data_IF_709817782854
#
_entry.id   IF_709817782854
#
_cell.length_a   1.000
_cell.length_b   1.000
_cell.length_c   1.000
_cell.angle_alpha   90.00
_cell.angle_beta   90.00
_cell.angle_gamma   90.00
#
_symmetry.space_group_name_H-M   'P 1'
#
loop_
_entity.id
_entity.type
_entity.pdbx_description
1 polymer ?
#
# COMPACT_ATOMS: atom_id res chain seq x y z
N UNK A 1 27.43 -16.86 -3.10
CA UNK A 1 26.91 -16.61 -1.74
C UNK A 1 26.70 -15.96 -0.60
N UNK A 2 25.91 -15.81 -0.03
CA UNK A 2 26.24 -14.74 1.38
C UNK A 2 25.56 -15.33 2.36
N UNK A 3 26.13 -14.98 3.76
CA UNK A 3 25.11 -15.83 5.00
C UNK A 3 24.76 -14.56 5.72
N UNK A 4 23.97 -14.49 6.33
CA UNK A 4 23.51 -13.39 7.27
C UNK A 4 23.72 -14.78 8.69
N UNK A 5 24.73 -14.49 9.64
CA UNK A 5 25.11 -15.04 10.40
C UNK A 5 24.65 -15.12 11.71
N UNK A 6 23.63 -15.85 12.72
CA UNK A 6 23.49 -15.14 14.34
C UNK A 6 22.47 -14.36 14.01
N UNK A 7 21.51 -14.43 13.70
CA UNK A 7 19.80 -14.02 13.33
C UNK A 7 19.05 -14.63 14.27
N UNK A 8 17.89 -13.85 14.68
CA UNK A 8 16.83 -14.23 15.55
C UNK A 8 15.56 -14.42 14.73
N UNK A 9 15.10 -15.12 14.98
CA UNK A 9 13.47 -15.23 13.94
C UNK A 9 12.47 -15.25 15.36
N UNK A 10 11.45 -14.65 14.51
CA UNK A 10 10.03 -14.70 15.08
C UNK A 10 9.08 -15.99 14.24
N UNK A 11 8.97 -16.94 15.01
CA UNK A 11 8.28 -18.46 14.53
C UNK A 11 6.93 -17.96 13.73
N UNK A 12 6.63 -17.01 13.62
CA UNK A 12 5.36 -16.67 13.14
C UNK A 12 5.26 -16.06 11.83
N UNK A 13 6.65 -15.54 11.62
CA UNK A 13 6.93 -15.51 10.14
C UNK A 13 7.80 -16.34 9.41
N UNK A 14 8.36 -17.18 10.25
CA UNK A 14 8.93 -18.94 9.60
C UNK A 14 8.32 -19.58 8.91
N UNK A 15 8.65 -20.34 7.62
CA UNK A 15 8.35 -21.43 6.87
C UNK A 15 9.13 -22.30 7.13
N UNK A 16 8.81 -23.80 7.14
CA UNK A 16 10.15 -24.71 7.54
C UNK A 16 11.05 -25.00 7.85
N UNK A 17 11.34 -23.79 9.00
CA UNK A 17 12.34 -23.74 10.05
C UNK A 17 11.74 -23.57 11.45
N UNK A 18 11.84 -24.56 12.51
CA UNK A 18 11.30 -24.26 13.80
C UNK A 18 12.22 -23.57 14.68
N UNK A 19 13.26 -23.53 14.38
CA UNK A 19 14.63 -22.41 15.56
C UNK A 19 13.98 -21.46 15.57
N UNK A 20 14.38 -20.78 16.85
CA UNK A 20 14.36 -19.16 17.38
C UNK A 20 15.38 -18.24 16.78
N UNK A 21 16.79 -18.80 16.44
CA UNK A 21 17.87 -18.56 15.91
C UNK A 21 18.46 -19.47 15.21
N UNK A 22 19.41 -18.65 14.12
CA UNK A 22 19.84 -19.29 12.96
C UNK A 22 20.75 -18.48 11.98
N UNK A 23 21.63 -19.44 11.19
CA UNK A 23 21.70 -18.64 9.95
C UNK A 23 21.00 -18.44 8.68
N UNK A 24 20.96 -17.63 7.82
CA UNK A 24 20.19 -17.62 6.51
C UNK A 24 21.40 -17.30 5.46
N UNK A 25 21.45 -18.51 4.48
CA UNK A 25 22.40 -18.47 3.79
C UNK A 25 21.43 -18.20 2.18
N UNK A 26 22.10 -17.26 1.26
CA UNK A 26 21.46 -16.53 0.60
C UNK A 26 22.45 -16.99 -1.22
N UNK A 27 21.95 -17.41 -1.89
CA UNK A 27 22.23 -17.67 -3.06
C UNK A 27 21.95 -16.94 -4.21
N UNK A 28 22.38 -15.85 -5.05
CA UNK A 28 21.94 -14.89 -5.91
C UNK A 28 21.03 -14.13 -5.16
N UNK A 29 19.41 -14.23 -5.55
CA UNK A 29 18.47 -12.65 -4.89
C UNK A 29 17.31 -14.18 -4.07
N UNK A 30 17.73 -15.28 -3.86
CA UNK A 30 17.05 -16.13 -3.09
C UNK A 30 17.44 -16.78 -1.80
N UNK A 31 16.95 -17.38 -0.89
CA UNK A 31 17.46 -17.96 0.62
C UNK A 31 17.58 -19.37 0.01
N UNK A 32 18.57 -19.83 0.29
CA UNK A 32 18.61 -20.67 -0.23
C UNK A 32 18.63 -22.09 0.79
N UNK A 33 18.86 -21.49 1.94
CA UNK A 33 18.10 -22.39 3.12
C UNK A 33 18.50 -21.56 4.40
N UNK A 34 17.97 -21.80 5.39
CA UNK A 34 17.93 -21.73 6.79
C UNK A 34 18.37 -22.49 7.90
N UNK A 35 19.57 -22.50 8.59
CA UNK A 35 20.50 -23.60 9.44
C UNK A 35 20.76 -23.13 10.49
N UNK A 36 20.87 -23.85 11.85
CA UNK A 36 21.15 -23.56 12.95
C UNK A 36 23.10 -22.88 12.29
N UNK A 37 23.18 -22.02 13.79
CA UNK A 37 23.64 -21.27 13.88
C UNK A 37 25.28 -21.96 13.50
N UNK A 38 26.21 -21.61 12.84
CA UNK A 38 27.81 -22.35 12.43
C UNK A 38 28.99 -21.66 13.00
N UNK A 39 29.81 -22.49 13.56
CA UNK A 39 30.88 -21.62 14.36
C UNK A 39 32.00 -20.45 12.72
N UNK A 40 31.87 -21.41 12.25
CA UNK A 40 32.83 -21.33 10.45
C UNK A 40 32.01 -21.21 9.48
N UNK A 41 32.57 -20.03 8.53
CA UNK A 41 31.87 -20.34 6.84
C UNK A 41 33.26 -20.62 6.40
N UNK A 42 33.60 -20.94 5.24
CA UNK A 42 34.49 -21.07 4.09
C UNK A 42 34.72 -19.43 3.49
N UNK A 43 35.94 -19.57 3.80
CA UNK A 43 36.71 -18.00 3.20
C UNK A 43 36.51 -17.72 1.87
N UNK A 44 35.37 -18.37 0.81
CA UNK A 44 35.06 -17.46 -0.29
C UNK A 44 33.47 -17.31 0.28
N UNK A 45 32.68 -17.41 1.38
CA UNK A 45 31.48 -17.01 1.45
C UNK A 45 31.83 -15.92 1.90
N UNK A 46 30.51 -14.58 1.69
CA UNK A 46 30.20 -13.28 2.26
C UNK A 46 29.49 -13.38 3.25
N UNK A 47 30.21 -13.21 4.77
CA UNK A 47 29.31 -13.25 6.01
C UNK A 47 28.81 -12.36 6.86
N UNK A 48 27.99 -11.83 6.93
CA UNK A 48 27.42 -10.74 7.79
C UNK A 48 26.58 -11.04 8.87
N UNK A 49 27.86 -10.59 9.91
CA UNK A 49 27.18 -11.26 11.34
C UNK A 49 26.39 -10.02 11.62
N UNK A 50 24.94 -10.29 12.19
CA UNK A 50 23.62 -9.91 12.45
C UNK A 50 23.63 -9.76 14.08
N UNK A 51 24.89 -10.21 14.95
CA UNK A 51 24.85 -10.05 16.41
C UNK A 51 23.70 -10.40 17.45
N UNK A 52 23.00 -11.60 16.63
CA UNK A 52 21.53 -11.84 17.37
C UNK A 52 19.98 -10.80 17.14
N UNK A 53 20.75 -10.04 15.86
CA UNK A 53 19.36 -9.12 15.78
C UNK A 53 18.16 -9.92 14.79
N UNK A 54 17.22 -9.42 14.95
CA UNK A 54 15.62 -10.08 14.12
C UNK A 54 15.94 -10.28 12.78
N UNK A 55 15.78 -11.13 12.23
CA UNK A 55 15.38 -11.25 10.50
C UNK A 55 14.49 -10.83 10.61
N UNK A 56 13.39 -10.36 9.56
CA UNK A 56 12.26 -10.09 8.92
C UNK A 56 12.40 -10.28 7.93
N UNK A 57 11.11 -10.92 7.59
CA UNK A 57 10.07 -10.50 5.99
C UNK A 57 10.54 -9.33 5.62
N UNK A 58 10.96 -8.64 4.48
CA UNK A 58 11.00 -7.12 4.09
C UNK A 58 9.39 -6.94 3.57
N UNK A 59 9.08 -5.40 4.82
CA UNK A 59 7.80 -4.82 4.51
C UNK A 59 7.04 -4.10 3.12
N UNK A 60 6.06 -4.52 2.96
CA UNK A 60 5.33 -3.87 1.88
C UNK A 60 4.01 -2.82 2.73
N UNK A 61 4.63 -2.10 1.55
CA UNK A 61 3.76 -0.79 2.24
C UNK A 61 2.68 -0.88 0.94
N UNK A 62 1.14 -0.95 1.03
CA UNK A 62 0.13 -1.49 0.16
C UNK A 62 -0.14 -0.15 0.00
N UNK A 63 -0.04 1.36 0.10
CA UNK A 63 -0.59 2.59 0.11
C UNK A 63 0.60 3.73 -0.19
N UNK A 64 0.93 3.87 -0.84
CA UNK A 64 1.57 5.35 -1.22
C UNK A 64 1.51 5.52 -2.91
N UNK A 65 2.49 7.24 -2.44
CA UNK A 65 2.24 7.76 -3.64
C UNK A 65 3.75 8.70 -4.23
N UNK A 66 4.27 8.04 -5.20
CA UNK A 66 5.73 8.04 -5.51
C UNK A 66 6.18 9.22 -6.03
N UNK A 67 4.54 10.09 -6.44
CA UNK A 67 4.90 11.35 -7.23
C UNK A 67 4.59 12.52 -6.22
N UNK A 68 4.31 12.09 -5.39
CA UNK A 68 3.83 12.77 -3.89
C UNK A 68 5.17 13.32 -3.32
N UNK A 69 5.88 14.39 -2.32
CA UNK A 69 6.25 14.85 -1.76
C UNK A 69 6.27 14.40 -0.12
N UNK A 70 4.94 14.67 0.01
CA UNK A 70 4.57 14.49 1.41
C UNK A 70 4.56 16.16 1.71
N UNK A 71 5.03 17.20 1.08
CA UNK A 71 5.09 18.43 1.42
C UNK A 71 3.64 19.08 0.54
N UNK A 72 3.64 20.52 -0.06
CA UNK A 72 2.54 21.22 -0.66
C UNK A 72 2.64 20.57 -2.16
N UNK A 73 0.98 19.77 -1.97
CA UNK A 73 0.45 19.19 -3.49
C UNK A 73 0.69 19.87 -4.94
N UNK A 74 0.41 21.28 -4.28
CA UNK A 74 0.24 22.62 -5.48
C UNK A 74 2.15 22.70 -6.33
N UNK A 75 2.73 22.49 -5.40
CA UNK A 75 4.08 22.62 -5.33
C UNK A 75 4.42 21.28 -6.49
N UNK A 76 3.89 19.94 -5.90
CA UNK A 76 4.55 19.11 -6.64
C UNK A 76 3.59 18.91 -7.82
N UNK A 77 2.11 19.27 -7.93
CA UNK A 77 1.47 19.39 -9.16
C UNK A 77 2.23 20.26 -10.38
N UNK A 78 2.95 20.98 -9.80
CA UNK A 78 3.98 22.42 -10.83
C UNK A 78 5.48 21.53 -10.96
N UNK A 79 5.38 20.70 -11.06
CA UNK A 79 6.88 19.78 -11.53
C UNK A 79 7.09 19.31 -12.68
N UNK A 80 7.99 19.50 -13.12
CA UNK A 80 8.33 18.32 -14.82
C UNK A 80 8.08 17.44 -14.41
N UNK A 81 7.79 16.80 -15.69
CA UNK A 81 8.52 14.68 -15.33
C UNK A 81 9.92 14.23 -14.78
N UNK A 82 10.42 15.02 -15.59
CA UNK A 82 12.01 14.94 -15.43
C UNK A 82 12.00 14.74 -13.51
N UNK A 83 11.58 16.21 -13.17
CA UNK A 83 11.57 16.65 -11.88
C UNK A 83 10.70 15.31 -10.93
N UNK A 84 9.74 15.02 -11.05
CA UNK A 84 9.03 13.93 -10.80
C UNK A 84 9.78 12.97 -10.81
N UNK A 85 9.97 12.40 -11.99
CA UNK A 85 11.00 11.05 -11.95
C UNK A 85 12.58 11.01 -10.80
N UNK A 86 13.01 12.45 -10.94
CA UNK A 86 14.34 12.29 -10.08
C UNK A 86 13.50 12.44 -8.67
N UNK A 87 12.52 12.80 -8.16
CA UNK A 87 12.54 13.02 -7.02
C UNK A 87 11.47 11.39 -6.42
N UNK A 88 10.78 11.20 -7.44
CA UNK A 88 10.60 9.22 -7.42
C UNK A 88 11.50 8.67 -6.45
N UNK A 89 12.33 8.47 -7.78
CA UNK A 89 13.69 7.48 -6.80
C UNK A 89 14.57 7.48 -5.65
N UNK A 90 14.86 8.65 -5.59
CA UNK A 90 15.24 9.17 -3.92
C UNK A 90 13.94 8.88 -2.50
N UNK A 91 12.47 9.13 -2.92
CA UNK A 91 11.21 8.60 -2.22
C UNK A 91 11.02 6.99 -1.94
N UNK A 92 11.71 6.35 -3.20
CA UNK A 92 11.33 4.53 -3.41
C UNK A 92 12.63 4.28 -2.37
N UNK A 93 13.95 5.15 -2.41
CA UNK A 93 14.99 4.63 -1.99
C UNK A 93 14.99 4.58 -0.51
N UNK A 94 14.37 5.72 0.27
CA UNK A 94 14.62 6.12 1.15
C UNK A 94 13.23 5.32 1.90
N UNK A 95 11.98 5.06 1.44
CA UNK A 95 11.10 3.78 1.62
C UNK A 95 12.25 2.33 1.89
N UNK A 96 12.83 2.24 1.35
CA UNK A 96 13.24 0.98 0.99
C UNK A 96 14.66 1.04 2.12
N UNK A 97 15.42 1.91 2.72
CA UNK A 97 16.47 2.03 3.87
C UNK A 97 15.35 2.41 5.45
N UNK A 98 13.99 2.33 5.17
CA UNK A 98 13.28 2.26 6.19
C UNK A 98 12.70 0.88 6.26
N UNK A 99 13.09 -0.04 5.61
CA UNK A 99 12.56 -1.71 5.46
C UNK A 99 11.77 -2.17 4.20
N UNK A 100 10.83 -1.25 3.57
CA UNK A 100 9.81 -1.40 3.10
C UNK A 100 10.50 -1.69 1.57
N UNK A 101 10.19 -3.11 1.35
CA UNK A 101 10.73 -4.01 0.14
C UNK A 101 9.89 -3.69 -1.07
N UNK A 102 8.37 -3.65 -1.01
CA UNK A 102 7.89 -4.10 -1.63
C UNK A 102 6.64 -2.36 -1.33
N UNK A 103 6.39 -1.73 -2.18
CA UNK A 103 5.23 -0.30 -2.86
C UNK A 103 4.60 -0.72 -3.47
N UNK A 104 3.27 -0.49 -3.33
CA UNK A 104 2.09 -0.23 -4.31
C UNK A 104 1.73 0.98 -4.16
N UNK A 105 1.95 1.98 -5.49
CA UNK A 105 1.91 2.86 -5.92
C UNK A 105 0.19 3.15 -6.16
N UNK A 106 -0.34 3.96 -5.70
CA UNK A 106 -1.85 3.72 -6.04
C UNK A 106 -2.18 5.36 -6.61
N UNK A 107 -1.06 5.73 -7.39
CA UNK A 107 -1.45 6.97 -8.27
C UNK A 107 -0.45 7.72 -8.67
N UNK A 108 0.34 7.93 -9.63
CA UNK A 108 0.92 9.15 -9.43
C UNK A 108 1.05 10.00 -10.52
N UNK A 109 1.66 10.94 -10.74
CA UNK A 109 1.71 12.07 -12.23
C UNK A 109 2.69 10.96 -12.81
N UNK A 110 2.53 11.56 -14.64
CA UNK A 110 3.12 11.35 -15.81
C UNK A 110 3.33 9.65 -15.68
N UNK A 111 2.95 8.67 -15.04
CA UNK A 111 3.40 7.36 -14.83
C UNK A 111 4.39 7.15 -14.30
N UNK A 112 4.94 7.95 -13.28
CA UNK A 112 6.61 7.98 -13.09
C UNK A 112 6.63 6.88 -12.36
N UNK A 113 5.47 5.97 -11.14
CA UNK A 113 5.89 4.49 -10.83
C UNK A 113 5.87 3.71 -11.70
N UNK A 114 5.43 3.94 -12.69
CA UNK A 114 5.61 2.86 -13.59
C UNK A 114 6.75 2.74 -14.31
N UNK A 115 7.54 3.96 -14.70
CA UNK A 115 8.59 4.18 -15.47
C UNK A 115 9.97 3.88 -14.48
N UNK A 116 9.90 3.87 -13.07
CA UNK A 116 10.54 3.68 -11.68
C UNK A 116 10.59 2.16 -11.79
N UNK A 117 9.27 1.82 -11.79
CA UNK A 117 9.76 0.00 -11.50
C UNK A 117 10.30 -0.66 -12.85
N UNK A 118 10.03 -0.15 -13.80
CA UNK A 118 10.87 -0.94 -15.32
C UNK A 118 11.96 -0.47 -14.94
N UNK A 119 12.42 0.44 -14.83
CA UNK A 119 14.11 0.74 -14.52
C UNK A 119 14.77 0.38 -13.38
N UNK A 120 14.00 -0.11 -12.59
CA UNK A 120 14.58 -1.44 -11.09
C UNK A 120 14.34 -2.57 -11.94
N UNK A 121 13.64 -2.72 -12.40
CA UNK A 121 13.87 -4.28 -13.00
C UNK A 121 14.62 -4.68 -13.78
N UNK A 122 14.76 -3.56 -14.66
CA UNK A 122 15.58 -3.17 -15.59
C UNK A 122 17.43 -3.63 -15.23
N UNK A 123 17.66 -3.56 -13.97
CA UNK A 123 18.41 -3.22 -12.89
C UNK A 123 19.69 -1.98 -12.97
N UNK A 124 18.91 -0.75 -13.63
CA UNK A 124 19.00 0.31 -14.01
C UNK A 124 19.25 1.38 -12.73
N UNK A 125 18.20 1.05 -11.61
CA UNK A 125 18.56 1.94 -10.42
C UNK A 125 18.14 0.77 -9.58
N UNK A 126 19.18 0.87 -8.22
CA UNK A 126 18.95 0.11 -6.90
C UNK A 126 17.33 0.90 -6.26
N UNK A 127 16.37 -0.31 -6.13
CA UNK A 127 14.91 0.16 -5.31
C UNK A 127 14.33 -0.88 -4.84
N UNK A 128 12.98 -0.63 -4.33
CA UNK A 128 12.09 -1.86 -3.66
C UNK A 128 11.73 -2.63 -5.00
N UNK A 129 10.59 -3.56 -4.56
CA UNK A 129 9.55 -4.34 -5.64
C UNK A 129 8.62 -2.42 -5.53
N UNK A 130 8.03 -2.39 -6.62
CA UNK A 130 7.32 -1.50 -7.26
C UNK A 130 5.62 -2.13 -7.92
N UNK A 131 4.70 -1.85 -7.33
CA UNK A 131 3.38 -2.51 -7.76
C UNK A 131 2.42 -1.17 -8.47
N UNK A 132 2.55 -0.57 -9.67
CA UNK A 132 1.71 0.68 -9.93
C UNK A 132 0.57 0.60 -11.04
N UNK A 133 0.05 1.55 -10.20
CA UNK A 133 -1.49 1.95 -10.84
C UNK A 133 -1.29 2.45 -12.22
N UNK A 134 -0.76 2.95 -12.26
CA UNK A 134 -0.41 4.44 -13.26
C UNK A 134 -1.33 5.89 -12.42
N UNK A 135 -2.71 6.38 -13.38
CA UNK A 135 -3.49 7.35 -12.51
C UNK A 135 -4.23 7.17 -12.16
N UNK A 136 -4.83 7.78 -11.45
CA UNK A 136 -6.11 7.30 -10.27
C UNK A 136 -7.73 7.92 -11.42
N UNK A 137 -8.15 6.51 -12.03
CA UNK A 137 -9.84 6.86 -12.72
C UNK A 137 -10.65 6.94 -11.52
N UNK A 138 -11.34 8.48 -11.74
CA UNK A 138 -12.46 9.11 -10.49
C UNK A 138 -13.29 9.45 -11.89
N UNK A 139 -14.84 9.72 -11.42
CA UNK A 139 -15.90 10.68 -12.38
C UNK A 139 -15.18 12.05 -11.76
N UNK A 140 -16.10 12.47 -12.88
CA UNK A 140 -16.06 14.15 -12.44
C UNK A 140 -16.27 14.20 -11.54
N UNK A 141 -15.69 14.91 -10.72
CA UNK A 141 -16.11 15.55 -9.36
C UNK A 141 -15.49 16.88 -8.96
N UNK A 142 -16.49 17.42 -8.42
CA UNK A 142 -15.67 19.22 -7.77
C UNK A 142 -14.48 18.62 -6.63
N UNK A 143 -13.69 19.34 -6.91
CA UNK A 143 -12.00 19.55 -6.12
C UNK A 143 -11.73 18.37 -7.11
N UNK A 144 -11.82 17.64 -8.09
CA UNK A 144 -10.43 16.89 -8.99
C UNK A 144 -9.84 17.80 -9.38
N UNK A 145 -9.75 19.18 -9.56
CA UNK A 145 -8.69 20.87 -9.83
C UNK A 145 -7.32 20.49 -8.99
N UNK A 146 -7.56 19.92 -7.61
CA UNK A 146 -6.46 20.10 -6.80
C UNK A 146 -5.12 18.64 -7.00
N UNK A 147 -6.01 17.77 -7.70
CA UNK A 147 -4.92 17.36 -8.16
C UNK A 147 -5.00 16.90 -9.58
N UNK A 148 -4.75 18.28 -10.32
CA UNK A 148 -5.09 18.21 -11.95
C UNK A 148 -3.59 17.14 -12.45
N UNK A 149 -3.94 16.48 -13.29
CA UNK A 149 -2.88 15.65 -14.11
C UNK A 149 -2.45 14.24 -13.17
N UNK A 150 -2.80 13.85 -12.38
CA UNK A 150 -2.94 12.83 -11.20
C UNK A 150 -4.37 11.98 -11.93
N UNK A 151 -5.84 12.15 -11.59
CA UNK A 151 -6.89 12.01 -11.84
C UNK A 151 -6.92 11.68 -13.78
N UNK A 152 -7.45 10.49 -14.07
CA UNK A 152 -8.25 10.16 -15.85
C UNK A 152 -9.78 10.53 -15.21
N UNK A 153 -10.15 11.23 -15.65
CA UNK A 153 -11.55 11.65 -15.42
C UNK A 153 -12.42 11.05 -16.33
N UNK A 154 -13.36 9.97 -16.43
CA UNK A 154 -14.39 9.17 -16.78
C UNK A 154 -15.60 8.99 -16.75
N UNK A 155 -16.76 9.64 -17.10
CA UNK A 155 -18.41 9.09 -17.04
C UNK A 155 -18.55 8.64 -17.41
N UNK A 156 -19.56 7.40 -16.52
CA UNK A 156 -20.38 6.42 -17.24
C UNK A 156 -19.47 4.90 -17.40
N UNK A 157 -19.81 3.88 -17.83
CA UNK A 157 -19.72 2.89 -17.86
C UNK A 157 -18.32 3.06 -19.17
N UNK A 158 -19.02 3.39 -20.09
CA UNK A 158 -18.18 2.99 -21.80
C UNK A 158 -17.15 4.16 -21.26
N UNK A 159 -16.54 4.95 -21.51
CA UNK A 159 -16.09 6.00 -20.69
C UNK A 159 -15.10 5.42 -19.74
N UNK A 160 -15.61 5.04 -18.45
CA UNK A 160 -14.82 4.13 -17.48
C UNK A 160 -14.04 2.72 -17.98
N UNK A 161 -14.44 2.09 -19.15
CA UNK A 161 -13.54 0.82 -19.36
C UNK A 161 -13.24 1.60 -20.76
N UNK A 162 -12.79 2.93 -21.07
CA UNK A 162 -11.88 3.02 -22.21
C UNK A 162 -10.91 3.87 -21.46
N UNK A 163 -11.13 4.27 -20.04
CA UNK A 163 -9.80 4.93 -19.01
C UNK A 163 -9.04 4.32 -18.37
N UNK A 164 -10.11 2.89 -18.06
CA UNK A 164 -9.18 1.62 -17.68
C UNK A 164 -7.92 1.04 -18.26
N UNK A 165 -8.60 0.95 -19.96
CA UNK A 165 -7.37 0.69 -20.82
C UNK A 165 -6.46 1.24 -21.11
N UNK A 166 -7.22 2.78 -21.15
CA UNK A 166 -5.74 3.75 -20.82
C UNK A 166 -4.32 3.27 -20.38
N UNK A 167 -5.23 3.11 -18.84
CA UNK A 167 -4.07 2.57 -17.88
C UNK A 167 -3.26 1.75 -17.59
N UNK A 168 -4.04 0.74 -18.33
CA UNK A 168 -3.19 -0.29 -18.71
C UNK A 168 -2.35 -0.95 -19.72
N UNK A 169 -2.87 0.23 -21.20
CA UNK A 169 -2.08 0.42 -21.98
C UNK A 169 -0.53 0.81 -21.76
N UNK A 170 -0.95 2.13 -20.17
CA UNK A 170 0.59 2.59 -20.27
C UNK A 170 1.55 1.87 -18.57
N UNK A 171 0.96 0.73 -18.96
CA UNK A 171 1.70 -0.30 -18.21
C UNK A 171 1.17 -0.50 -16.58
N UNK A 172 0.08 -0.42 -16.18
CA UNK A 172 -0.54 -0.37 -14.97
C UNK A 172 -0.33 -1.86 -14.39
N UNK A 173 0.07 -2.55 -13.26
CA UNK A 173 -0.02 -3.29 -12.76
C UNK A 173 -1.48 -3.80 -12.71
N UNK A 174 -2.13 -2.41 -11.80
CA UNK A 174 -3.65 -3.05 -10.75
C UNK A 174 -4.23 -1.43 -11.75
N UNK A 175 -5.55 -1.21 -11.25
CA UNK A 175 -6.38 0.12 -11.58
C UNK A 175 -6.66 0.34 -10.08
N UNK A 176 -6.49 1.99 -10.00
CA UNK A 176 -6.80 2.69 -8.94
C UNK A 176 -7.70 3.32 -9.18
N UNK A 177 -9.03 3.80 -8.21
CA UNK A 177 -9.91 4.19 -8.86
C UNK A 177 -10.39 5.33 -7.22
N UNK A 178 -11.56 6.24 -7.39
CA UNK A 178 -11.71 6.93 -6.28
C UNK A 178 -13.15 6.63 -6.02
N UNK A 179 -13.66 5.80 -5.01
CA UNK A 179 -14.87 5.17 -4.88
C UNK A 179 -15.51 6.73 -3.70
N UNK A 180 -15.45 7.24 -2.81
CA UNK A 180 -15.51 8.43 -2.19
C UNK A 180 -14.35 9.75 -2.41
N UNK A 181 -15.56 11.06 -2.24
CA UNK A 181 -14.14 12.13 -2.14
C UNK A 181 -12.90 12.23 -1.02
N UNK A 182 -12.12 12.70 -1.86
CA UNK A 182 -10.48 12.78 -0.54
C UNK A 182 -11.13 13.63 0.25
N UNK A 183 -10.45 13.24 2.12
CA UNK A 183 -10.12 14.39 2.67
C UNK A 183 -9.67 15.94 2.36
N UNK A 184 -8.27 15.13 1.43
CA UNK A 184 -7.78 16.48 0.93
C UNK A 184 -8.18 17.55 -0.37
N UNK A 185 -9.40 16.81 -1.34
CA UNK A 185 -10.43 17.25 -1.95
C UNK A 185 -11.11 18.56 -1.33
N UNK A 186 -11.17 20.16 -1.89
CA UNK A 186 -12.05 20.85 -1.41
C UNK A 186 -13.56 21.06 -1.67
N UNK A 187 -13.87 20.18 -2.18
CA UNK A 187 -15.43 20.22 -2.56
C UNK A 187 -16.12 18.66 -2.29
N UNK A 188 -15.32 17.81 -2.34
CA UNK A 188 -15.68 16.13 -2.55
C UNK A 188 -15.40 16.02 -0.80
N UNK A 189 -17.20 14.66 -0.74
CA UNK A 189 -17.16 14.19 0.31
C UNK A 189 -16.82 13.26 1.15
N UNK A 190 -16.10 13.10 1.78
CA UNK A 190 -15.13 10.96 2.22
C UNK A 190 -16.38 9.95 2.69
N UNK A 191 -17.65 10.81 3.34
CA UNK A 191 -18.42 9.87 3.31
C UNK A 191 -19.56 9.45 1.62
N UNK A 192 -19.31 10.28 0.81
CA UNK A 192 -20.29 10.48 0.16
C UNK A 192 -19.86 9.14 -1.39
N UNK A 193 -20.45 8.03 -2.08
CA UNK A 193 -20.19 7.58 -2.74
C UNK A 193 -19.98 8.59 -4.37
N UNK A 194 -19.12 8.44 -4.99
CA UNK A 194 -19.31 8.89 -6.02
C UNK A 194 -19.35 8.37 -7.45
N UNK A 195 -19.25 6.78 -7.59
CA UNK A 195 -19.85 5.78 -8.41
C UNK A 195 -20.46 5.21 -8.38
N UNK A 196 -21.81 5.02 -9.69
CA UNK A 196 -22.62 4.39 -9.25
C UNK A 196 -22.10 2.68 -9.05
N UNK A 197 -23.22 1.82 -8.73
CA UNK A 197 -22.41 0.27 -8.82
C UNK A 197 -22.51 -0.07 -10.37
N UNK A 198 -23.37 0.29 -11.27
CA UNK A 198 -23.16 -0.29 -12.52
C UNK A 198 -21.76 0.13 -13.07
N UNK A 199 -21.35 1.56 -12.91
CA UNK A 199 -19.47 1.78 -13.21
C UNK A 199 -18.51 1.31 -12.90
N UNK A 200 -18.67 0.85 -11.17
CA UNK A 200 -18.10 0.20 -10.38
C UNK A 200 -17.81 -1.37 -11.18
N UNK A 201 -18.59 -1.50 -11.61
CA UNK A 201 -18.75 -3.12 -11.89
C UNK A 201 -18.36 -3.37 -13.41
N UNK A 202 -18.30 -1.78 -14.37
CA UNK A 202 -17.70 -1.59 -15.15
C UNK A 202 -16.12 -1.67 -15.51
N UNK A 203 -15.60 -0.78 -14.18
CA UNK A 203 -13.91 -0.86 -13.96
C UNK A 203 -13.48 -2.01 -13.47
N UNK A 204 -14.13 -3.34 -12.61
CA UNK A 204 -13.98 -4.22 -12.61
C UNK A 204 -13.72 -5.40 -13.59
N UNK A 205 -14.92 -5.29 -14.27
CA UNK A 205 -14.90 -5.99 -15.86
C UNK A 205 -13.93 -5.66 -16.50
N UNK A 206 -13.26 -4.84 -16.86
CA UNK A 206 -12.58 -4.23 -17.93
C UNK A 206 -11.26 -4.61 -17.21
N UNK A 207 -11.13 -4.51 -15.89
CA UNK A 207 -9.57 -4.78 -15.42
C UNK A 207 -9.25 -6.90 -15.37
N UNK A 208 -10.39 -7.09 -14.98
CA UNK A 208 -10.44 -8.58 -15.53
C UNK A 208 -10.28 -9.28 -16.69
N UNK A 209 -10.43 -8.45 -18.17
CA UNK A 209 -10.08 -8.63 -19.11
C UNK A 209 -8.69 -8.73 -19.07
N UNK A 210 -7.54 -8.22 -18.28
CA UNK A 210 -6.29 -8.26 -18.71
C UNK A 210 -5.68 -8.97 -16.76
N UNK A 211 -6.41 -9.92 -16.37
CA UNK A 211 -6.13 -10.42 -15.62
C UNK A 211 -5.17 -9.77 -14.05
N UNK A 212 -5.85 -8.49 -14.15
CA UNK A 212 -5.76 -7.93 -13.24
C UNK A 212 -6.58 -7.13 -11.95
N UNK A 213 -6.67 -6.72 -10.97
CA UNK A 213 -7.46 -5.89 -9.96
C UNK A 213 -7.86 -4.85 -10.17
N UNK A 214 -8.23 -4.07 -9.07
CA UNK A 214 -9.02 -2.66 -8.94
C UNK A 214 -8.86 -2.64 -7.13
N UNK A 215 -8.16 -1.45 -6.61
CA UNK A 215 -8.21 -0.72 -5.57
C UNK A 215 -9.53 0.51 -5.41
N UNK A 216 -9.43 0.86 -5.05
CA UNK A 216 -10.48 2.07 -4.32
C UNK A 216 -10.30 2.95 -3.19
N UNK A 217 -9.69 3.97 -3.43
CA UNK A 217 -9.97 4.96 -2.24
C UNK A 217 -11.45 5.09 -2.20
N UNK A 218 -11.73 4.79 -0.81
CA UNK A 218 -13.17 4.78 -0.28
C UNK A 218 -13.06 4.56 1.79
N UNK A 219 -14.33 5.77 1.88
CA UNK A 219 -14.22 6.16 3.13
C UNK A 219 -15.29 5.57 3.60
N UNK A 220 -16.53 5.83 2.75
CA UNK A 220 -17.77 5.88 2.90
C UNK A 220 -18.50 4.56 2.87
N UNK A 221 -19.41 4.27 4.35
CA UNK A 221 -20.31 3.01 4.34
C UNK A 221 -21.31 2.09 3.03
N UNK A 222 -21.74 3.42 2.39
CA UNK A 222 -22.19 2.74 0.95
C UNK A 222 -21.35 2.87 0.19
N UNK A 223 -20.62 3.19 -0.33
CA UNK A 223 -19.55 3.01 -1.25
C UNK A 223 -18.28 2.06 -0.72
N UNK A 224 -18.30 1.76 0.02
CA UNK A 224 -17.46 -0.22 0.75
C UNK A 224 -18.30 -0.88 0.51
N UNK A 225 -20.00 -1.05 0.56
CA UNK A 225 -20.45 -1.99 0.55
C UNK A 225 -20.64 -2.20 -1.47
N UNK A 226 -20.97 -1.23 -1.95
CA UNK A 226 -21.09 -0.64 -3.57
C UNK A 226 -19.67 -1.59 -3.87
N UNK A 227 -18.36 -1.49 -3.76
CA UNK A 227 -17.06 -1.74 -4.06
C UNK A 227 -17.19 -3.40 -3.66
N UNK A 228 -17.52 -4.01 -2.74
CA UNK A 228 -18.07 -5.48 -2.28
C UNK A 228 -18.53 -6.36 -3.36
N UNK A 229 -19.86 -5.76 -3.55
CA UNK A 229 -20.85 -5.81 -4.59
C UNK A 229 -20.11 -5.99 -5.88
N UNK A 230 -19.35 -5.11 -6.34
CA UNK A 230 -18.40 -4.69 -7.54
C UNK A 230 -17.62 -5.82 -8.09
N UNK A 231 -17.01 -6.50 -6.63
CA UNK A 231 -15.92 -7.82 -6.69
C UNK A 231 -14.57 -6.21 -6.85
N UNK A 232 -14.47 -5.30 -6.40
CA UNK A 232 -13.23 -4.75 -6.06
C UNK A 232 -12.69 -5.64 -4.99
N UNK A 233 -11.12 -5.50 -5.67
CA UNK A 233 -10.20 -6.35 -4.59
C UNK A 233 -9.66 -5.86 -3.43
N UNK A 234 -8.93 -4.35 -3.16
CA UNK A 234 -8.92 -3.96 -2.12
C UNK A 234 -9.64 -2.12 -1.86
N UNK A 235 -10.13 -2.21 -0.37
CA UNK A 235 -10.58 -0.90 -0.15
C UNK A 235 -9.51 -0.40 0.55
N UNK A 236 -9.32 0.95 0.31
CA UNK A 236 -8.10 1.75 1.17
C UNK A 236 -8.82 2.51 2.02
N UNK A 237 -8.48 3.18 2.98
CA UNK A 237 -8.99 3.41 4.27
C UNK A 237 -10.17 3.06 4.74
N UNK A 238 -10.80 2.38 4.43
CA UNK A 238 -12.18 1.82 4.92
C UNK A 238 -12.66 2.22 6.21
N UNK A 239 -12.74 3.47 6.36
CA UNK A 239 -12.67 4.12 7.60
C UNK A 239 -14.13 4.58 8.35
N UNK A 240 -15.24 4.46 7.48
CA UNK A 240 -16.31 4.33 8.03
C UNK A 240 -17.18 3.03 8.01
N UNK A 241 -16.60 1.84 8.83
CA UNK A 241 -16.92 1.06 8.67
C UNK A 241 -18.48 0.08 9.81
N UNK A 242 -19.49 -0.55 8.88
CA UNK A 242 -20.31 -0.86 9.61
C UNK A 242 -20.47 -2.23 10.24
N UNK A 243 -21.30 -2.66 10.78
CA UNK A 243 -21.62 -4.42 11.21
C UNK A 243 -21.62 -5.07 9.92
N UNK A 244 -22.51 -4.66 9.01
CA UNK A 244 -23.44 -4.90 7.66
C UNK A 244 -22.06 -5.22 6.80
N UNK A 245 -21.27 -3.99 6.64
CA UNK A 245 -20.18 -4.12 6.02
C UNK A 245 -18.67 -5.64 6.47
N UNK A 246 -18.95 -5.49 7.62
CA UNK A 246 -17.97 -6.09 8.27
C UNK A 246 -18.39 -7.82 7.82
N UNK A 247 -19.71 -7.69 7.96
CA UNK A 247 -20.24 -9.78 7.61
C UNK A 247 -20.19 -9.76 6.07
N UNK A 248 -20.44 -8.79 5.17
CA UNK A 248 -20.34 -8.74 3.79
C UNK A 248 -18.46 -8.95 3.41
N UNK A 249 -17.50 -8.83 4.18
CA UNK A 249 -16.18 -8.88 3.75
C UNK A 249 -16.20 -10.10 4.45
N UNK A 250 -16.32 -10.70 5.80
CA UNK A 250 -16.75 -11.88 6.01
C UNK A 250 -16.97 -12.94 5.06
N UNK A 251 -18.05 -12.44 4.24
CA UNK A 251 -18.65 -13.49 3.07
C UNK A 251 -18.16 -13.45 1.95
N UNK A 252 -17.03 -12.52 1.61
CA UNK A 252 -16.13 -12.15 0.25
C UNK A 252 -14.75 -12.61 0.76
N UNK A 253 -14.26 -13.53 -0.26
CA UNK A 253 -12.45 -13.92 -0.15
C UNK A 253 -11.64 -12.69 -0.50
N UNK A 254 -12.49 -12.38 -1.82
CA UNK A 254 -11.94 -11.42 -2.74
C UNK A 254 -11.64 -10.20 -2.61
N UNK A 255 -12.28 -9.60 -1.71
CA UNK A 255 -12.13 -8.29 -0.94
C UNK A 255 -11.27 -8.19 0.32
N UNK A 256 -10.23 -7.15 0.28
CA UNK A 256 -9.43 -6.69 1.71
C UNK A 256 -9.46 -5.72 1.88
N UNK A 257 -9.21 -5.05 3.30
CA UNK A 257 -9.06 -3.67 3.54
C UNK A 257 -7.37 -3.49 3.73
N UNK A 258 -7.10 -2.36 3.13
CA UNK A 258 -6.05 -1.53 3.39
C UNK A 258 -5.85 -0.16 4.22
N UNK A 259 -6.03 -0.26 5.56
CA UNK A 259 -6.34 0.59 6.17
C UNK A 259 -4.88 1.70 6.46
N UNK A 260 -5.39 3.49 6.55
CA UNK A 260 -3.75 4.01 6.88
C UNK A 260 -4.39 4.91 7.63
N UNK A 261 -3.67 5.02 8.81
CA UNK A 261 -4.09 5.66 9.85
C UNK A 261 -3.34 7.00 9.83
N UNK A 262 -1.85 6.52 9.43
CA UNK A 262 -0.84 7.74 9.59
C UNK A 262 -1.63 8.73 8.89
N UNK A 263 -1.96 9.22 7.44
CA UNK A 263 -2.33 10.32 6.79
C UNK A 263 -3.46 10.74 7.49
N UNK A 264 -4.53 10.37 8.59
CA UNK A 264 -5.49 11.19 8.57
C UNK A 264 -4.85 11.49 10.59
N UNK A 265 -3.94 10.73 10.87
CA UNK A 265 -3.28 11.54 11.78
C UNK A 265 -2.44 12.65 11.78
N UNK A 266 -1.93 12.26 11.23
CA UNK A 266 -0.89 13.79 10.56
C UNK A 266 -1.26 15.17 9.87
N UNK A 267 -2.77 15.00 9.32
CA UNK A 267 -3.68 15.77 8.96
C UNK A 267 -3.65 16.08 10.16
N UNK A 268 -4.65 16.00 10.77
CA UNK A 268 -5.38 16.53 12.56
C UNK A 268 -3.91 17.22 12.91
N UNK A 269 -2.62 16.82 12.99
CA UNK A 269 -1.27 16.85 13.37
C UNK A 269 -1.08 18.11 13.49
N UNK A 270 -0.98 18.45 12.01
CA UNK A 270 0.49 19.11 11.16
C UNK A 270 -0.49 20.45 10.01
N UNK A 271 -1.83 19.97 9.93
CA UNK A 271 -2.55 21.04 9.22
C UNK A 271 -3.30 22.06 10.02
N UNK A 272 -2.30 23.39 9.74
CA UNK A 272 -2.98 24.67 10.41
C UNK A 272 -4.34 24.82 10.48
N UNK A 273 -5.23 25.65 11.45
CA UNK A 273 -6.19 25.52 11.53
C UNK A 273 -6.68 26.19 10.80
N UNK A 274 -6.29 27.12 10.01
CA UNK A 274 -6.41 28.00 8.37
C UNK A 274 -7.32 27.03 7.51
N UNK A 275 -6.97 25.92 7.43
CA UNK A 275 -7.51 24.65 6.57
C UNK A 275 -8.86 24.12 7.16
N UNK A 276 -9.64 25.02 7.45
CA UNK A 276 -10.60 24.38 8.17
C UNK A 276 -11.32 23.68 7.80
N UNK A 277 -11.60 23.04 6.67
CA UNK A 277 -12.27 22.23 5.30
C UNK A 277 -11.57 20.57 5.64
N UNK A 278 -10.41 20.98 5.52
CA UNK A 278 -9.42 18.82 5.43
C UNK A 278 -9.29 19.10 7.09
N UNK A 279 -9.33 20.21 7.87
CA UNK A 279 -9.36 19.96 9.33
C UNK A 279 -10.55 19.06 9.67
N UNK A 280 -12.08 19.88 9.37
CA UNK A 280 -13.15 18.88 10.24
C UNK A 280 -13.25 17.69 9.38
N UNK A 281 -13.12 17.33 8.32
CA UNK A 281 -13.01 16.07 7.43
C UNK A 281 -12.06 15.33 8.13
N UNK A 282 -10.65 15.48 8.34
CA UNK A 282 -9.98 14.22 8.99
C UNK A 282 -10.21 14.02 10.51
N UNK A 283 -10.62 15.21 10.67
CA UNK A 283 -11.09 15.07 12.64
C UNK A 283 -12.56 14.17 12.26
N UNK A 284 -13.16 14.23 11.52
CA UNK A 284 -14.39 13.28 11.52
C UNK A 284 -14.07 11.81 11.12
N UNK A 285 -13.45 11.61 9.99
CA UNK A 285 -12.97 10.62 9.60
C UNK A 285 -11.73 9.68 10.76
N UNK A 286 -11.16 10.12 11.71
CA UNK A 286 -9.91 10.08 12.48
C UNK A 286 -11.25 8.79 13.85
N UNK A 287 -12.39 9.46 13.96
CA UNK A 287 -13.04 8.96 14.80
C UNK A 287 -13.85 7.85 14.19
N UNK A 288 -14.18 8.23 13.02
CA UNK A 288 -14.92 6.64 12.37
C UNK A 288 -13.47 5.22 12.45
N UNK A 289 -12.56 5.78 11.78
CA UNK A 289 -12.09 4.71 11.69
C UNK A 289 -10.90 4.24 13.12
N UNK A 290 -11.08 4.94 13.75
CA UNK A 290 -10.37 4.35 15.22
C UNK A 290 -11.38 3.13 15.01
N UNK A 291 -12.73 3.12 15.48
CA UNK A 291 -14.15 1.90 16.04
C UNK A 291 -13.84 1.05 14.37
N UNK A 292 -13.94 1.94 13.29
CA UNK A 292 -14.28 0.87 12.42
C UNK A 292 -13.21 -0.56 12.30
N UNK A 293 -12.31 0.04 12.06
CA UNK A 293 -10.78 -0.68 11.63
C UNK A 293 -10.77 -1.66 13.11
N UNK A 294 -10.63 -1.31 14.72
CA UNK A 294 -10.63 -2.32 15.30
C UNK A 294 -11.40 -2.88 15.28
N UNK A 295 -13.21 -3.07 15.10
CA UNK A 295 -14.01 -3.47 14.76
C UNK A 295 -13.50 -5.14 13.56
N UNK A 296 -12.82 -4.46 12.14
CA UNK A 296 -12.38 -5.48 11.09
C UNK A 296 -11.50 -6.21 12.09
N UNK A 297 -10.73 -5.64 12.60
CA UNK A 297 -9.55 -6.34 13.54
C UNK A 297 -9.70 -7.68 14.10
N UNK A 298 -10.82 -6.86 15.20
CA UNK A 298 -11.33 -8.42 15.73
C UNK A 298 -12.67 -9.08 15.69
N UNK A 299 -12.63 -8.88 14.54
CA UNK A 299 -13.21 -9.58 13.71
C UNK A 299 -12.62 -10.60 12.52
N UNK A 300 -11.63 -10.13 12.87
CA UNK A 300 -10.66 -11.55 11.85
C UNK A 300 -10.39 -11.13 10.64
N UNK A 301 -10.95 -10.25 10.59
CA UNK A 301 -10.29 -9.96 8.55
C UNK A 301 -8.91 -9.76 8.21
N UNK A 302 -8.81 -10.04 7.02
CA UNK A 302 -7.25 -9.99 6.93
C UNK A 302 -6.62 -8.85 6.45
N UNK A 303 -6.25 -8.27 7.19
CA UNK A 303 -6.12 -6.27 6.86
C UNK A 303 -4.38 -6.57 5.94
N UNK A 304 -4.30 -5.48 5.49
CA UNK A 304 -3.17 -5.14 4.66
C UNK A 304 -2.52 -3.73 5.88
N UNK A 305 -1.10 -3.80 4.82
CA UNK A 305 -0.93 -2.72 5.42
C UNK A 305 -0.46 -1.78 4.31
N UNK A 306 -0.84 -0.18 5.04
CA UNK A 306 -0.43 0.78 4.12
C UNK A 306 -0.51 2.33 4.46
N UNK A 307 0.17 3.30 4.51
CA UNK A 307 0.33 4.64 5.02
C UNK A 307 0.64 5.53 4.36
N UNK A 308 -0.34 5.74 3.16
CA UNK A 308 -0.69 7.13 2.02
C UNK A 308 0.75 7.82 2.14
N UNK A 309 1.90 7.25 2.18
CA UNK A 309 3.13 7.86 2.14
C UNK A 309 3.17 9.27 0.58
N UNK A 310 3.78 10.05 0.58
CA UNK A 310 3.55 11.04 -0.28
C UNK A 310 2.77 12.20 0.19
N UNK A 311 1.30 11.50 0.40
CA UNK A 311 0.11 12.70 1.04
C UNK A 311 0.79 13.35 1.64
N UNK A 312 0.65 14.73 1.73
CA UNK A 312 0.55 15.50 2.67
C UNK A 312 -0.21 15.52 4.23
N UNK A 313 0.98 15.36 5.55
CA UNK A 313 2.21 15.87 5.45
C UNK A 313 3.16 14.62 5.68
N UNK A 314 2.67 13.33 4.89
CA UNK A 314 3.59 12.43 5.12
C UNK A 314 5.16 11.83 4.31
N UNK A 315 6.19 12.34 4.98
CA UNK A 315 7.31 12.25 3.85
C UNK A 315 8.15 10.46 3.87
N UNK A 316 8.32 10.28 2.08
CA UNK A 316 9.09 8.95 2.44
C UNK A 316 10.09 8.34 3.16
N UNK A 317 9.90 7.37 3.39
CA UNK A 317 11.29 6.83 5.02
C UNK A 317 10.63 7.18 6.69
N UNK A 318 9.47 7.77 6.16
CA UNK A 318 8.99 7.53 7.64
C UNK A 318 7.68 6.52 7.89
N UNK A 319 7.80 5.63 7.02
CA UNK A 319 6.38 4.84 6.36
C UNK A 319 6.18 3.85 7.98
N UNK A 320 7.78 3.88 8.91
CA UNK A 320 7.38 3.13 9.85
C UNK A 320 6.60 2.93 11.05
N UNK A 321 6.19 4.56 11.16
CA UNK A 321 5.74 5.18 11.97
C UNK A 321 3.80 4.62 12.07
N UNK A 322 3.42 4.11 11.16
CA UNK A 322 2.13 3.56 10.84
C UNK A 322 2.05 2.38 11.98
N UNK A 323 3.37 1.38 12.09
CA UNK A 323 3.12 0.57 12.92
C UNK A 323 2.92 0.96 14.36
N UNK A 324 3.39 2.14 14.78
CA UNK A 324 3.06 2.69 16.62
C UNK A 324 1.82 3.28 16.66
N UNK A 325 1.09 3.87 14.93
CA UNK A 325 -0.17 3.74 15.32
C UNK A 325 -1.20 2.95 15.85
N UNK A 326 -0.79 1.90 14.71
CA UNK A 326 -1.96 0.80 15.09
C UNK A 326 -2.06 -0.11 16.15
N UNK A 327 -0.75 0.23 16.48
CA UNK A 327 -0.64 -0.16 18.17
C UNK A 327 -1.44 0.60 19.00
N UNK A 328 -1.20 2.03 19.05
CA UNK A 328 -1.63 3.18 20.07
C UNK A 328 -2.90 3.18 19.75
N UNK A 329 -3.40 3.22 18.41
CA UNK A 329 -5.29 3.85 18.66
C UNK A 329 -5.98 2.49 18.70
N UNK A 330 -5.36 0.90 17.49
CA UNK A 330 -6.47 0.36 17.40
C UNK A 330 -5.77 -1.16 18.44
N UNK A 331 -4.70 -1.16 19.38
CA UNK A 331 -4.33 -1.57 20.66
C UNK A 331 -4.45 -3.58 19.94
N UNK A 332 -4.04 -3.12 18.62
CA UNK A 332 -3.44 -4.74 17.44
C UNK A 332 -2.25 -5.11 18.48
N UNK A 333 -1.82 -6.17 18.39
CA UNK A 333 -0.85 -7.22 18.48
C UNK A 333 0.26 -7.06 17.75
N UNK A 334 1.48 -6.68 18.47
CA UNK A 334 2.83 -5.95 17.76
C UNK A 334 2.78 -7.41 16.52
N UNK A 335 2.56 -8.69 16.52
CA UNK A 335 3.06 -9.93 15.81
C UNK A 335 1.82 -9.60 14.52
N UNK A 336 1.31 -8.81 14.70
CA UNK A 336 -0.33 -9.20 13.84
C UNK A 336 -0.45 -7.94 13.35
N UNK A 337 0.55 -6.94 14.14
CA UNK A 337 0.92 -5.21 12.63
C UNK A 337 1.84 -6.02 11.35
N UNK A 338 2.84 -6.44 12.35
CA UNK A 338 3.88 -6.92 11.42
C UNK A 338 3.81 -7.84 10.21
N UNK A 339 2.30 -8.77 10.42
CA UNK A 339 2.08 -9.47 9.50
C UNK A 339 1.36 -9.20 8.51
N UNK A 340 0.58 -7.82 9.00
CA UNK A 340 -0.31 -7.28 8.09
C UNK A 340 1.06 -6.52 6.99
N UNK A 341 2.08 -5.41 7.54
CA UNK A 341 2.78 -5.39 6.42
C UNK A 341 3.83 -6.15 6.12
N UNK A 342 3.77 -7.77 6.48
CA UNK A 342 4.44 -9.02 5.58
C UNK A 342 4.12 -9.96 4.88
N UNK A 343 3.35 -11.17 5.92
CA UNK A 343 2.17 -12.21 4.88
C UNK A 343 1.25 -11.53 4.42
N UNK A 344 0.13 -10.88 5.59
CA UNK A 344 -1.07 -10.22 5.01
C UNK A 344 -0.97 -9.39 3.36
N UNK A 345 -0.10 -9.02 3.16
CA UNK A 345 -0.05 -7.45 2.29
C UNK A 345 0.48 -8.59 1.26
N UNK A 346 1.36 -9.64 0.84
CA UNK A 346 1.77 -10.38 0.54
C UNK A 346 0.58 -11.43 -0.30
N UNK A 347 0.02 -11.64 0.70
CA UNK A 347 -1.10 -12.55 0.05
C UNK A 347 -1.61 -11.79 -0.56
N UNK A 348 -2.29 -10.50 -0.12
CA UNK A 348 -3.26 -9.41 -0.88
C UNK A 348 -2.58 -8.70 -2.29
N UNK A 349 -1.15 -9.25 -2.80
CA UNK A 349 -0.53 -8.51 -3.63
C UNK A 349 -0.61 -9.75 -4.61
N UNK A 350 -1.11 -10.87 -4.15
CA UNK A 350 -0.71 -11.98 -5.06
C UNK A 350 0.72 -12.84 -5.29
N UNK A 351 1.41 -12.38 -4.00
CA UNK A 351 3.07 -12.12 -4.05
C UNK A 351 3.34 -13.40 -2.83
N UNK A 352 2.62 -14.06 -1.82
CA UNK A 352 3.09 -15.00 -1.41
C UNK A 352 3.51 -15.84 -2.04
N UNK A 353 4.04 -16.22 -2.55
CA UNK A 353 5.06 -17.38 -3.35
C UNK A 353 6.50 -17.05 -3.28
N UNK A 354 6.42 -15.79 -3.19
CA UNK A 354 7.91 -15.34 -2.87
C UNK A 354 8.01 -14.49 -2.14
N UNK A 355 7.12 -13.82 -1.05
CA UNK A 355 7.28 -13.22 -0.39
C UNK A 355 6.81 -13.30 1.01
N UNK A 356 6.90 -12.31 1.95
CA UNK A 356 6.15 -12.66 3.12
C UNK A 356 6.39 -12.86 4.16
N UNK A 357 7.54 -14.33 4.08
CA UNK A 357 7.80 -14.99 4.90
C UNK A 357 9.06 -15.39 5.05
N UNK A 358 10.03 -16.00 5.57
CA UNK A 358 11.37 -16.35 5.29
C UNK A 358 11.60 -17.87 5.67
N UNK A 359 11.64 -18.35 4.29
CA UNK A 359 11.51 -19.75 3.66
C UNK A 359 12.58 -19.99 3.01
N UNK A 360 12.91 -20.66 2.73
CA UNK A 360 13.84 -21.69 1.51
C UNK A 360 13.27 -21.40 0.24
N UNK A 361 13.95 -21.28 -0.79
CA UNK A 361 13.26 -21.00 -2.30
C UNK A 361 12.68 -19.39 -2.53
N UNK A 362 12.22 -18.39 -1.35
CA UNK A 362 12.14 -17.56 -1.77
C UNK A 362 12.96 -16.20 -1.93
N UNK A 363 12.38 -14.88 -2.17
CA UNK A 363 13.43 -13.87 -2.79
C UNK A 363 13.74 -12.96 -1.59
N UNK A 364 15.19 -13.04 -0.61
CA UNK A 364 16.12 -13.13 0.25
C UNK A 364 16.08 -11.23 0.17
#
# INVERSE_FOLDING_TARGET
MKVLKNCRFIPELMEGYEGTSGDVLVEDDRILKITECADEYPEDVEVYDMGGKYALPGFFDMHIHLSLSGGDTLIDNAKTPVQQALDAVKFAQDSLMAGFTTLRDVGSYFNVAVELRDAINAGKIVGPNIIASGKIVTPTENGNDFFAGLYNEADGPDEIRKAVREEMKNGADFIKIMGTGAVMNPGGEPGQPIYSLEELKAVVEAAKFKDTYVATHCHGTRAIKNSILAGVHTIEHASILDDEAIEMLKGNENTYIIPTLNIISGLVESVPESSTFMMAKAKRILECIKVGIRKAYDAGLLLGFGTDQGATPLKHGENGDEFALRKEFWDMKEIDIIKQATINSAIIAGRDKDYGTIKAGKVA
#
